data_IF_528701937847
#
_entry.id   IF_528701937847
#
_cell.length_a   1.000
_cell.length_b   1.000
_cell.length_c   1.000
_cell.angle_alpha   90.00
_cell.angle_beta   90.00
_cell.angle_gamma   90.00
#
_symmetry.space_group_name_H-M   'P 1'
#
loop_
_entity.id
_entity.type
_entity.pdbx_description
1 polymer ?
#
# COMPACT_ATOMS: atom_id res chain seq x y z
N UNK A 1 28.98 14.48 2.80
CA UNK A 1 28.70 13.74 1.77
C UNK A 1 27.25 14.00 1.47
N UNK A 2 25.99 14.42 0.35
CA UNK A 2 25.06 14.19 0.82
C UNK A 2 24.50 13.31 -0.33
N UNK A 3 23.38 12.24 -0.01
CA UNK A 3 23.33 11.36 -0.78
C UNK A 3 22.69 11.96 -1.57
N UNK A 4 23.31 11.29 -3.32
CA UNK A 4 21.89 11.82 -4.51
C UNK A 4 20.74 11.48 -4.47
N UNK A 5 19.80 12.18 -4.66
CA UNK A 5 18.32 11.84 -4.63
C UNK A 5 17.79 11.49 -5.68
N UNK A 6 17.50 9.93 -5.78
CA UNK A 6 17.17 8.97 -6.95
C UNK A 6 16.02 9.02 -7.14
N UNK A 7 15.74 9.06 -8.86
CA UNK A 7 14.44 9.29 -9.13
C UNK A 7 13.68 8.02 -8.56
N UNK A 8 12.38 8.42 -8.66
CA UNK A 8 11.36 7.36 -8.09
C UNK A 8 11.15 5.60 -9.06
N UNK A 9 11.30 6.20 -10.72
CA UNK A 9 11.34 4.94 -11.35
C UNK A 9 12.70 4.37 -11.91
N UNK A 10 13.78 4.82 -10.68
CA UNK A 10 14.75 4.04 -11.62
C UNK A 10 15.37 3.41 -9.58
N UNK A 11 14.38 3.17 -9.05
CA UNK A 11 15.02 1.88 -8.26
C UNK A 11 14.33 0.51 -9.09
N UNK A 12 15.03 -0.30 -8.70
CA UNK A 12 14.78 -2.02 -9.38
C UNK A 12 13.99 -2.85 -8.35
N UNK A 13 13.83 -2.36 -7.11
CA UNK A 13 12.82 -3.21 -6.49
C UNK A 13 12.17 -2.20 -4.75
N UNK A 14 10.82 -1.64 -4.73
CA UNK A 14 10.77 -0.74 -3.87
C UNK A 14 10.80 -1.59 -2.30
N UNK A 15 11.47 -0.85 -1.31
CA UNK A 15 11.30 -1.84 -0.21
C UNK A 15 9.92 -1.78 0.48
N UNK A 16 9.74 -2.95 1.20
CA UNK A 16 8.70 -3.52 1.84
C UNK A 16 8.19 -2.04 2.78
N UNK A 17 8.85 -1.66 3.37
CA UNK A 17 8.55 -0.48 4.74
C UNK A 17 9.26 0.76 4.03
N UNK A 18 8.52 1.66 4.06
CA UNK A 18 8.98 3.34 3.58
C UNK A 18 8.39 4.30 4.23
N UNK A 19 9.43 5.08 4.13
CA UNK A 19 9.26 6.16 5.02
C UNK A 19 8.35 6.97 4.01
N UNK A 20 7.68 8.26 4.90
CA UNK A 20 6.53 9.22 4.00
C UNK A 20 7.26 9.97 2.54
N UNK A 21 8.60 10.32 2.46
CA UNK A 21 9.11 10.59 1.16
C UNK A 21 9.14 9.14 0.22
N UNK A 22 9.46 8.03 0.38
CA UNK A 22 9.69 7.05 -0.10
C UNK A 22 7.93 6.17 -0.83
N UNK A 23 7.08 6.63 0.36
CA UNK A 23 6.17 5.82 0.26
C UNK A 23 4.86 7.13 -0.77
N UNK A 24 5.16 8.68 -0.77
CA UNK A 24 4.58 9.50 -1.51
C UNK A 24 4.75 9.35 -3.04
N UNK A 25 6.38 8.85 -3.38
CA UNK A 25 7.03 8.93 -4.53
C UNK A 25 6.33 7.64 -5.26
N UNK A 26 5.90 6.17 -4.70
CA UNK A 26 5.28 4.99 -4.74
C UNK A 26 3.97 5.25 -5.13
N UNK A 27 3.11 5.98 -4.77
CA UNK A 27 2.04 6.59 -5.04
C UNK A 27 1.92 7.69 -6.29
N UNK A 28 2.75 7.98 -6.33
CA UNK A 28 2.67 9.07 -7.48
C UNK A 28 2.64 10.53 -7.32
N UNK A 29 2.69 11.38 -5.56
CA UNK A 29 2.04 12.04 -5.01
C UNK A 29 3.29 13.22 -4.60
N UNK A 30 3.06 14.42 -4.29
CA UNK A 30 3.86 14.84 -3.16
C UNK A 30 3.92 14.66 -1.86
N UNK A 31 5.00 14.59 -1.08
CA UNK A 31 5.19 14.32 0.31
C UNK A 31 3.85 14.90 1.19
N UNK A 32 3.56 16.14 1.04
CA UNK A 32 2.78 17.20 1.54
C UNK A 32 1.15 16.77 1.56
N UNK A 33 1.04 16.52 0.17
CA UNK A 33 -0.38 15.72 -0.35
C UNK A 33 -0.59 14.71 -0.51
N UNK A 34 0.50 13.68 0.11
CA UNK A 34 0.22 12.27 0.58
C UNK A 34 0.03 12.59 1.88
N UNK A 35 0.46 13.15 2.99
CA UNK A 35 0.07 13.26 3.89
C UNK A 35 -0.96 14.13 4.80
N UNK A 36 -1.41 14.90 3.78
CA UNK A 36 -2.77 15.27 3.77
C UNK A 36 -3.93 14.64 2.97
N UNK A 37 -3.91 13.90 2.88
CA UNK A 37 -4.49 12.16 2.17
C UNK A 37 -4.99 11.34 3.09
N UNK A 38 -3.35 11.04 4.06
CA UNK A 38 -3.32 10.18 5.38
C UNK A 38 -4.33 10.73 6.47
N UNK A 39 -3.90 12.12 6.63
CA UNK A 39 -5.00 12.71 7.98
C UNK A 39 -6.16 13.56 7.56
N UNK A 40 -6.42 13.20 6.13
CA UNK A 40 -8.21 13.68 6.21
C UNK A 40 -9.26 12.51 7.09
N UNK A 41 -9.86 13.86 7.03
CA UNK A 41 -11.28 12.86 8.18
C UNK A 41 -12.05 11.96 7.17
N UNK A 42 -11.95 10.55 7.37
CA UNK A 42 -12.90 10.01 6.40
C UNK A 42 -11.80 8.96 5.39
N UNK A 43 -10.17 9.39 5.45
CA UNK A 43 -10.09 8.75 4.36
C UNK A 43 -9.81 7.27 4.15
N UNK A 44 -9.75 6.39 3.10
CA UNK A 44 -9.07 5.27 3.06
C UNK A 44 -7.98 5.16 3.01
N UNK A 45 -6.97 6.41 2.38
CA UNK A 45 -5.48 6.18 2.90
C UNK A 45 -4.90 5.08 3.82
N UNK A 46 -3.78 4.25 3.68
CA UNK A 46 -3.21 3.23 5.00
C UNK A 46 -2.46 4.73 6.13
N UNK A 47 -2.62 4.11 7.39
CA UNK A 47 -1.87 4.97 8.28
C UNK A 47 -0.82 4.40 8.42
N UNK A 48 0.05 5.31 8.78
CA UNK A 48 1.23 4.72 8.87
C UNK A 48 1.80 3.69 10.67
N UNK A 49 2.57 2.31 10.54
CA UNK A 49 2.88 1.73 11.62
C UNK A 49 4.02 2.67 11.98
N UNK A 50 4.27 2.57 13.47
CA UNK A 50 5.69 2.88 14.14
C UNK A 50 6.26 1.76 14.65
N UNK A 51 7.88 2.50 13.85
CA UNK A 51 8.38 0.84 13.39
C UNK A 51 9.67 0.94 14.36
N UNK A 52 9.81 2.12 14.85
CA UNK A 52 10.17 2.45 16.15
C UNK A 52 10.17 3.82 16.74
N UNK A 53 10.25 4.10 17.75
CA UNK A 53 10.56 5.24 18.30
C UNK A 53 10.87 6.08 17.34
N UNK A 54 9.92 7.34 16.90
CA UNK A 54 10.40 8.70 16.10
C UNK A 54 10.08 7.80 14.61
N UNK A 55 10.13 6.97 14.61
CA UNK A 55 10.04 5.99 12.95
C UNK A 55 8.66 5.64 12.76
N UNK A 56 8.02 5.98 11.21
CA UNK A 56 6.56 5.98 11.09
C UNK A 56 7.02 5.73 9.38
N UNK A 57 6.16 4.21 9.16
CA UNK A 57 6.51 3.53 7.79
C UNK A 57 5.14 3.52 7.22
N UNK A 58 5.51 3.38 6.15
CA UNK A 58 3.97 2.33 5.10
C UNK A 58 4.48 1.27 5.17
N UNK A 59 3.60 0.11 4.97
CA UNK A 59 4.25 -1.14 4.36
C UNK A 59 3.62 -0.77 2.90
N UNK A 60 4.45 -1.42 1.45
CA UNK A 60 4.12 -1.30 0.27
C UNK A 60 2.77 -2.30 0.34
N UNK A 61 1.92 -3.45 0.81
CA UNK A 61 0.93 -4.13 0.72
C UNK A 61 0.07 -3.23 1.02
N UNK A 62 -0.05 -1.91 2.08
CA UNK A 62 -1.09 -1.60 1.75
C UNK A 62 -1.68 -0.39 1.23
N UNK A 63 -0.29 0.26 0.80
CA UNK A 63 0.01 1.04 -0.33
C UNK A 63 -0.70 -0.05 -1.67
N UNK A 64 -0.38 -1.03 -2.06
CA UNK A 64 -1.12 -1.42 -3.13
C UNK A 64 -2.59 -1.23 -2.81
N UNK A 65 -2.77 -2.07 -1.63
CA UNK A 65 -4.28 -2.50 -1.55
C UNK A 65 -4.72 -1.10 -1.67
N UNK A 66 -4.52 0.15 -0.88
CA UNK A 66 -5.23 1.35 -1.56
C UNK A 66 -5.46 1.79 -3.02
N UNK A 67 -4.00 1.86 -3.31
CA UNK A 67 -4.35 1.86 -4.85
C UNK A 67 -5.11 1.19 -5.71
N UNK A 68 -5.51 -0.31 -5.06
CA UNK A 68 -6.22 -1.05 -5.93
C UNK A 68 -7.95 -0.53 -5.28
N UNK A 69 -8.08 -0.65 -4.21
CA UNK A 69 -9.43 0.25 -4.15
C UNK A 69 -9.60 1.56 -4.51
N UNK A 70 -8.67 1.98 -4.86
CA UNK A 70 -8.70 3.32 -5.53
C UNK A 70 -9.18 3.25 -7.09
N UNK A 71 -8.67 2.05 -7.74
CA UNK A 71 -8.87 1.69 -8.94
C UNK A 71 -10.12 0.69 -9.02
N UNK A 72 -11.11 0.83 -8.01
CA UNK A 72 -11.87 0.52 -8.15
C UNK A 72 -12.15 -1.76 -8.08
N UNK A 73 -10.52 -2.17 -8.20
CA UNK A 73 -10.21 -3.45 -8.03
C UNK A 73 -10.15 -4.18 -6.64
N UNK A 74 -11.37 -4.46 -6.36
CA UNK A 74 -11.41 -5.11 -4.85
C UNK A 74 -11.07 -6.70 -5.28
N UNK A 75 -9.90 -7.11 -4.88
CA UNK A 75 -9.48 -8.31 -4.01
C UNK A 75 -10.83 -9.01 -3.74
N UNK A 76 -11.53 -9.75 -3.85
CA UNK A 76 -12.72 -10.65 -3.42
C UNK A 76 -11.86 -11.54 -2.97
N UNK A 77 -11.63 -11.87 -1.83
CA UNK A 77 -11.31 -12.79 -1.09
C UNK A 77 -12.00 -14.09 -1.00
N UNK A 78 -13.67 -13.86 -1.22
CA UNK A 78 -14.54 -14.65 -1.80
C UNK A 78 -13.57 -15.89 -2.56
N UNK A 79 -12.76 -15.72 -3.16
CA UNK A 79 -12.30 -16.77 -4.42
C UNK A 79 -11.07 -17.59 -3.10
N UNK A 80 -11.04 -17.60 -2.16
CA UNK A 80 -10.34 -18.61 -1.14
C UNK A 80 -10.81 -20.09 -0.80
N UNK A 81 -12.42 -19.55 -0.27
CA UNK A 81 -13.58 -20.90 -0.48
C UNK A 81 -13.74 -21.01 -2.04
N UNK A 82 -13.45 -20.83 -3.52
CA UNK A 82 -14.34 -21.23 -4.20
C UNK A 82 -14.03 -22.56 -4.83
N UNK A 83 -12.79 -23.07 -4.29
CA UNK A 83 -12.45 -24.76 -4.64
C UNK A 83 -13.32 -25.49 -3.78
N UNK A 84 -12.94 -24.72 -2.63
CA UNK A 84 -14.14 -25.83 -1.34
C UNK A 84 -15.11 -26.39 -1.64
N UNK A 85 -16.24 -24.62 -2.30
CA UNK A 85 -17.24 -25.32 -3.01
C UNK A 85 -17.67 -25.97 -3.82
N UNK A 86 -16.45 -25.88 -5.01
CA UNK A 86 -17.26 -26.81 -5.91
C UNK A 86 -16.38 -28.17 -5.98
N UNK A 87 -15.68 -28.59 -4.73
CA UNK A 87 -15.63 -29.76 -3.93
C UNK A 87 -16.96 -30.49 -3.60
N UNK A 88 -17.56 -29.78 -2.66
CA UNK A 88 -18.88 -29.86 -2.41
C UNK A 88 -20.25 -30.24 -3.32
N UNK A 89 -19.93 -29.23 -4.32
CA UNK A 89 -20.92 -29.65 -5.31
C UNK A 89 -20.97 -31.05 -6.12
N UNK A 90 -19.58 -31.52 -5.83
CA UNK A 90 -19.84 -32.79 -6.92
C UNK A 90 -19.92 -34.18 -5.95
N UNK A 91 -20.68 -33.73 -4.98
CA UNK A 91 -21.06 -35.36 -3.88
C UNK A 91 -22.15 -35.59 -3.61
N UNK A 92 -23.11 -34.93 -4.94
CA UNK A 92 -24.26 -35.31 -5.39
C UNK A 92 -25.36 -36.46 -6.16
#
# INVERSE_FOLDING_TARGET
>A
MTARRLAPHELPDWPRSMGLELAAAYVGLSPSKFWGEVNKQGSTAPQPIALTAGRRVWLKEDLDAWLDRAAGRVHDEATGNAWLNSLKAGAA
#
